data_IF_223187097242
#
_entry.id   IF_223187097242
#
_cell.length_a   1.000
_cell.length_b   1.000
_cell.length_c   1.000
_cell.angle_alpha   90.00
_cell.angle_beta   90.00
_cell.angle_gamma   90.00
#
_symmetry.space_group_name_H-M   'P 1'
#
loop_
_entity.id
_entity.type
_entity.pdbx_description
1 polymer ?
#
# COMPACT_ATOMS: atom_id res chain seq x y z
N UNK A 1 15.15 -25.61 -4.82
CA UNK A 1 15.42 -25.24 -5.67
C UNK A 1 14.55 -25.20 -6.89
N UNK A 2 13.49 -24.37 -7.54
CA UNK A 2 13.11 -24.43 -9.14
C UNK A 2 13.60 -24.22 -9.76
N UNK A 3 14.02 -24.67 -11.14
CA UNK A 3 14.43 -24.25 -12.17
C UNK A 3 14.58 -22.88 -12.56
N UNK A 4 15.71 -22.20 -12.40
CA UNK A 4 16.22 -21.14 -12.97
C UNK A 4 16.02 -20.95 -14.40
N UNK A 5 15.76 -21.79 -14.97
CA UNK A 5 15.83 -21.97 -16.79
C UNK A 5 15.11 -21.10 -17.23
N UNK A 6 13.85 -20.61 -16.72
CA UNK A 6 12.77 -19.52 -17.48
C UNK A 6 13.38 -18.11 -17.58
N UNK A 7 14.25 -17.78 -16.29
CA UNK A 7 14.81 -16.28 -16.35
C UNK A 7 15.67 -15.64 -17.25
N UNK A 8 15.70 -16.22 -19.01
CA UNK A 8 16.95 -16.01 -19.48
C UNK A 8 16.71 -15.21 -20.52
N UNK A 9 15.47 -14.49 -20.36
CA UNK A 9 15.42 -13.24 -21.50
C UNK A 9 15.73 -11.84 -21.72
N UNK A 10 15.84 -11.55 -20.32
CA UNK A 10 16.58 -9.99 -19.66
C UNK A 10 17.55 -10.39 -18.35
N UNK A 11 19.04 -10.20 -18.94
CA UNK A 11 19.57 -10.37 -17.31
C UNK A 11 19.79 -9.14 -16.79
N UNK A 12 19.11 -8.21 -17.45
CA UNK A 12 19.42 -6.74 -17.14
C UNK A 12 17.78 -5.81 -17.01
N UNK A 13 17.13 -6.89 -16.43
CA UNK A 13 15.17 -6.50 -16.31
C UNK A 13 15.54 -6.00 -15.19
N UNK A 14 15.08 -4.58 -14.73
CA UNK A 14 14.68 -4.10 -13.17
C UNK A 14 13.47 -5.12 -12.61
N UNK A 15 13.51 -4.94 -11.26
CA UNK A 15 12.38 -5.86 -10.75
C UNK A 15 11.34 -4.85 -11.19
N UNK A 16 11.06 -4.05 -11.19
CA UNK A 16 10.07 -3.24 -11.75
C UNK A 16 10.01 -2.05 -12.74
N UNK A 17 9.03 -1.43 -12.46
CA UNK A 17 8.60 -0.64 -13.55
C UNK A 17 9.68 0.51 -13.55
N UNK A 18 9.99 0.99 -14.90
CA UNK A 18 11.21 2.03 -14.47
C UNK A 18 10.52 3.56 -16.14
N UNK A 19 10.52 4.63 -15.88
CA UNK A 19 10.09 4.90 -16.86
C UNK A 19 11.38 5.40 -17.98
N UNK A 20 10.69 6.36 -18.80
CA UNK A 20 11.64 6.54 -20.15
C UNK A 20 13.23 7.67 -19.32
N UNK A 21 13.09 8.11 -18.08
CA UNK A 21 13.71 9.26 -17.68
C UNK A 21 14.86 7.92 -16.64
N UNK A 22 14.42 6.82 -16.09
CA UNK A 22 15.06 5.80 -15.30
C UNK A 22 14.95 5.74 -14.19
N UNK A 23 13.60 6.75 -14.38
CA UNK A 23 12.42 6.59 -12.41
C UNK A 23 11.68 5.22 -12.65
N UNK A 24 12.18 4.42 -11.60
CA UNK A 24 11.56 3.61 -11.01
C UNK A 24 9.87 4.20 -10.09
N UNK A 25 9.03 3.79 -11.03
CA UNK A 25 7.42 4.26 -10.31
C UNK A 25 6.68 2.87 -10.51
N UNK A 26 6.45 1.99 -9.93
CA UNK A 26 5.96 0.56 -9.93
C UNK A 26 4.73 1.00 -9.49
N UNK A 27 4.45 1.65 -8.30
CA UNK A 27 3.28 1.31 -7.42
C UNK A 27 2.22 2.67 -8.11
N UNK A 28 0.92 1.48 -8.51
CA UNK A 28 -0.40 2.69 -8.57
C UNK A 28 -1.38 2.03 -7.60
N UNK A 29 -2.02 3.65 -7.16
CA UNK A 29 -3.03 3.74 -5.76
C UNK A 29 -4.00 4.37 -6.58
N UNK A 30 -5.45 3.09 -6.75
CA UNK A 30 -6.44 3.71 -7.59
C UNK A 30 -6.92 5.45 -6.88
N UNK A 31 -6.78 5.16 -5.33
CA UNK A 31 -7.37 6.36 -4.55
C UNK A 31 -6.39 6.93 -3.68
N UNK A 32 -5.66 8.06 -3.60
CA UNK A 32 -5.16 8.56 -2.52
C UNK A 32 -5.65 8.46 -0.47
N UNK A 33 -6.96 8.38 -0.66
CA UNK A 33 -7.23 8.34 0.62
C UNK A 33 -8.05 6.59 1.05
N UNK A 34 -7.54 6.21 1.66
CA UNK A 34 -8.24 4.83 2.40
C UNK A 34 -9.69 4.33 1.93
N UNK A 35 -10.47 3.53 2.59
CA UNK A 35 -11.58 3.26 2.01
C UNK A 35 -12.69 4.45 2.47
N UNK A 36 -12.06 3.99 4.16
CA UNK A 36 -13.01 5.01 5.07
C UNK A 36 -12.46 6.42 5.25
N UNK A 37 -11.34 6.92 4.69
CA UNK A 37 -11.24 7.98 4.76
C UNK A 37 -10.11 8.58 6.04
N UNK A 38 -9.62 7.11 6.91
CA UNK A 38 -8.46 7.25 8.02
C UNK A 38 -7.53 7.84 7.65
N UNK A 39 -6.53 7.33 6.55
CA UNK A 39 -5.59 7.58 6.05
C UNK A 39 -5.08 7.83 5.11
N UNK A 40 -4.23 8.86 4.79
CA UNK A 40 -4.14 9.38 3.35
C UNK A 40 -2.83 9.67 2.74
N UNK A 41 -2.21 8.94 1.20
CA UNK A 41 -1.28 9.30 0.96
C UNK A 41 -0.68 10.55 1.05
N UNK A 42 -0.04 11.30 1.45
CA UNK A 42 0.46 12.65 1.00
C UNK A 42 1.14 12.66 0.26
N UNK A 43 2.57 12.32 0.19
CA UNK A 43 3.60 12.23 -0.91
C UNK A 43 4.20 10.92 -0.99
N UNK A 44 5.11 10.64 -2.21
CA UNK A 44 5.89 9.88 -2.49
C UNK A 44 7.64 10.87 -3.16
N UNK A 45 8.73 9.81 -2.64
CA UNK A 45 9.61 10.06 -2.79
C UNK A 45 10.15 10.89 -4.66
N UNK A 46 9.46 9.66 -5.47
CA UNK A 46 9.27 10.02 -6.71
C UNK A 46 7.31 9.68 -7.14
N UNK A 47 7.21 10.69 -8.04
CA UNK A 47 5.63 10.64 -8.89
C UNK A 47 6.00 10.67 -10.07
N UNK A 48 5.01 10.43 -11.27
CA UNK A 48 4.84 10.24 -12.25
C UNK A 48 3.90 9.15 -12.74
N UNK A 49 3.53 9.42 -14.49
CA UNK A 49 3.18 9.11 -14.98
C UNK A 49 2.70 7.39 -14.96
N UNK A 50 1.83 6.46 -14.75
CA UNK A 50 1.63 5.32 -14.94
C UNK A 50 2.31 4.94 -16.23
N UNK A 51 2.63 3.58 -16.32
CA UNK A 51 3.02 3.00 -17.82
C UNK A 51 1.97 2.98 -19.18
N UNK A 52 2.27 2.76 -20.20
CA UNK A 52 1.29 2.39 -21.32
C UNK A 52 -0.43 2.98 -21.47
N UNK A 53 -0.97 2.16 -21.06
CA UNK A 53 -2.55 2.62 -21.35
C UNK A 53 -2.87 3.31 -20.19
N UNK A 54 -2.11 3.20 -19.09
CA UNK A 54 -2.72 3.99 -17.69
C UNK A 54 -1.96 5.14 -17.53
N UNK A 55 -1.09 5.97 -18.85
CA UNK A 55 -0.25 7.15 -18.53
C UNK A 55 -0.78 8.08 -18.33
N UNK A 56 -2.65 7.98 -18.19
CA UNK A 56 -3.50 9.02 -17.63
C UNK A 56 -3.24 9.06 -15.91
N UNK A 57 -2.72 8.44 -15.41
CA UNK A 57 -2.76 7.48 -13.95
C UNK A 57 -1.39 8.27 -13.05
N UNK A 58 -1.24 8.58 -11.85
CA UNK A 58 -0.41 8.86 -11.21
C UNK A 58 0.62 7.09 -10.72
N UNK A 59 1.87 7.13 -11.13
CA UNK A 59 2.39 5.66 -10.33
C UNK A 59 3.59 6.61 -9.37
N UNK A 60 3.71 5.62 -8.47
CA UNK A 60 4.82 6.22 -7.29
C UNK A 60 5.81 5.37 -7.33
N UNK A 61 7.17 6.03 -6.70
CA UNK A 61 7.99 5.10 -6.25
C UNK A 61 8.96 5.71 -4.70
N UNK A 62 9.62 4.83 -4.70
CA UNK A 62 10.62 5.30 -3.19
C UNK A 62 10.00 4.81 -2.04
N UNK A 63 10.03 5.77 -1.30
CA UNK A 63 9.08 5.88 -0.11
C UNK A 63 7.43 6.64 0.15
N UNK A 64 6.71 5.97 0.14
CA UNK A 64 5.61 6.79 0.18
C UNK A 64 5.38 7.04 1.80
N UNK A 65 4.80 8.24 1.80
CA UNK A 65 4.45 8.59 3.42
C UNK A 65 2.97 8.99 3.07
N UNK A 66 2.26 7.93 4.32
CA UNK A 66 0.62 7.82 4.45
C UNK A 66 0.83 8.47 6.33
N UNK A 67 -0.45 9.55 6.00
CA UNK A 67 -0.83 10.44 6.89
C UNK A 67 -2.31 9.74 7.66
N UNK A 68 -2.00 9.45 9.06
CA UNK A 68 -3.61 9.46 9.46
C UNK A 68 -4.42 10.79 9.76
N UNK A 69 -5.86 11.11 9.17
CA UNK A 69 -6.29 12.04 9.17
C UNK A 69 -6.48 12.44 10.75
N UNK A 70 -7.06 11.47 11.48
CA UNK A 70 -7.63 11.46 13.17
C UNK A 70 -6.71 9.94 13.46
N UNK A 71 -5.80 10.34 14.85
CA UNK A 71 -5.36 9.46 14.98
C UNK A 71 -5.70 9.09 16.59
N UNK A 72 -6.82 9.70 16.90
CA UNK A 72 -8.07 9.49 18.26
C UNK A 72 -8.60 8.19 17.07
N UNK A 73 -8.84 7.52 15.85
CA UNK A 73 -9.59 6.73 15.57
C UNK A 73 -8.79 5.14 15.71
N UNK A 74 -9.63 4.55 16.29
CA UNK A 74 -9.70 3.44 16.87
C UNK A 74 -9.61 2.21 15.75
N UNK A 75 -10.58 2.49 14.94
CA UNK A 75 -11.20 1.64 13.34
C UNK A 75 -9.92 1.33 12.61
N UNK A 76 -10.10 0.18 11.94
CA UNK A 76 -8.94 -0.17 10.83
C UNK A 76 -9.72 0.00 9.71
N UNK A 77 -9.01 0.54 8.97
CA UNK A 77 -8.68 0.86 7.39
C UNK A 77 -7.72 0.20 6.51
N UNK A 78 -8.22 0.39 5.39
CA UNK A 78 -7.62 -0.12 4.30
C UNK A 78 -7.18 0.63 3.00
N UNK A 79 -6.32 0.50 2.15
CA UNK A 79 -5.94 1.29 0.86
C UNK A 79 -5.52 0.11 -0.16
N UNK A 80 -6.11 0.24 -1.04
CA UNK A 80 -5.56 -0.45 -2.46
C UNK A 80 -4.59 -0.19 -3.28
N UNK A 81 -3.57 -0.67 -3.38
CA UNK A 81 -2.38 -0.67 -4.28
C UNK A 81 -2.63 -1.43 -5.45
N UNK A 82 -1.96 -1.19 -6.79
CA UNK A 82 -1.08 -2.33 -7.66
C UNK A 82 0.38 -1.88 -8.23
N UNK A 83 0.68 -2.89 -8.49
CA UNK A 83 2.85 -3.35 -8.69
C UNK A 83 2.66 -3.39 -10.18
N UNK A 84 2.85 -2.58 -10.87
CA UNK A 84 3.48 -2.74 -12.65
C UNK A 84 4.69 -3.83 -12.01
N UNK A 85 5.58 -4.60 -13.37
CA UNK A 85 6.06 -5.24 -12.88
C UNK A 85 7.38 -4.60 -14.31
N UNK A 86 8.37 -4.49 -14.38
CA UNK A 86 9.67 -4.37 -15.14
C UNK A 86 8.92 -4.14 -17.06
N UNK A 87 7.84 -5.24 -17.10
CA UNK A 87 7.45 -4.68 -18.86
C UNK A 87 6.24 -3.81 -18.71
N UNK A 88 5.97 -3.25 -17.42
CA UNK A 88 4.89 -2.46 -17.48
C UNK A 88 3.55 -3.05 -16.81
N UNK A 89 3.19 -4.12 -17.28
CA UNK A 89 2.48 -5.04 -16.92
C UNK A 89 1.78 -4.84 -15.49
N UNK A 90 0.73 -4.56 -15.54
CA UNK A 90 -0.40 -4.36 -13.90
C UNK A 90 -0.32 -5.67 -13.58
N UNK A 91 -0.27 -5.54 -12.12
CA UNK A 91 -0.84 -7.03 -10.88
C UNK A 91 -2.32 -7.28 -11.47
N UNK A 92 -2.09 -8.56 -11.65
CA UNK A 92 -3.85 -8.93 -11.93
C UNK A 92 -4.32 -8.92 -10.65
N UNK A 93 -4.07 -8.79 -9.32
CA UNK A 93 -4.91 -8.36 -7.88
C UNK A 93 -3.92 -7.56 -7.63
N UNK A 94 -5.43 -6.47 -7.17
CA UNK A 94 -4.87 -5.15 -6.13
C UNK A 94 -3.87 -5.89 -4.99
N UNK A 95 -3.07 -5.09 -4.07
CA UNK A 95 -2.30 -5.27 -2.59
C UNK A 95 -3.10 -4.75 -2.03
N UNK A 96 -3.34 -4.90 -0.39
CA UNK A 96 -3.74 -3.95 0.56
C UNK A 96 -2.54 -3.51 1.59
N UNK A 97 -3.15 -2.14 1.93
CA UNK A 97 -2.23 -1.47 2.72
C UNK A 97 -3.27 -1.93 4.12
N UNK A 98 -2.92 -2.14 5.39
CA UNK A 98 -4.04 -1.70 6.56
C UNK A 98 -3.49 -0.68 7.46
N UNK A 99 -4.34 -0.29 8.11
CA UNK A 99 -4.18 0.33 9.12
C UNK A 99 -4.96 -0.27 10.22
N UNK A 100 -3.99 -0.98 10.95
CA UNK A 100 -4.66 -1.73 12.24
C UNK A 100 -4.33 -0.81 13.52
N UNK A 101 -5.87 -0.64 13.83
CA UNK A 101 -5.77 0.57 15.25
C UNK A 101 -5.52 -0.55 16.58
N UNK A 102 -4.55 -0.72 17.45
CA UNK A 102 -4.64 -1.23 18.83
C UNK A 102 -5.20 -0.58 19.70
N UNK A 103 -5.62 0.40 19.51
CA UNK A 103 -6.43 0.78 20.54
C UNK A 103 -7.46 -0.07 20.84
N UNK A 104 -7.98 0.03 22.10
CA UNK A 104 -8.84 -1.18 22.87
C UNK A 104 -10.44 -0.60 22.74
N UNK A 105 -11.32 -1.41 21.96
CA UNK A 105 -12.69 -0.94 21.68
C UNK A 105 -13.79 -1.62 22.64
N UNK A 106 -14.51 -0.61 23.35
CA UNK A 106 -15.45 -1.53 24.66
C UNK A 106 -15.53 -3.08 24.05
N UNK A 107 -15.50 -4.10 23.09
CA UNK A 107 -15.12 -4.79 22.57
C UNK A 107 -13.81 -5.93 22.90
N UNK A 108 -13.54 -5.00 23.53
CA UNK A 108 -11.94 -5.97 23.84
C UNK A 108 -12.54 -6.24 25.43
N UNK A 109 -13.21 -7.70 25.22
CA UNK A 109 -12.98 -8.94 26.48
C UNK A 109 -11.73 -8.49 27.06
N UNK A 110 -11.27 -8.45 27.40
CA UNK A 110 -10.22 -8.22 29.16
C UNK A 110 -11.06 -8.01 29.66
N UNK A 111 -11.33 -9.22 30.15
CA UNK A 111 -12.34 -9.81 31.46
C UNK A 111 -11.78 -8.63 32.59
N UNK A 112 -12.78 -7.99 32.77
CA UNK A 112 -13.20 -7.13 34.21
C UNK A 112 -13.61 -8.30 35.54
N UNK A 113 -12.46 -8.55 36.41
CA UNK A 113 -12.55 -9.20 37.17
C UNK A 113 -13.20 -8.14 38.24
N UNK A 114 -14.28 -8.48 38.23
CA UNK A 114 -15.30 -7.71 39.35
C UNK A 114 -14.93 -7.63 40.86
N UNK A 115 -13.57 -7.23 41.15
CA UNK A 115 -13.69 -7.70 42.60
C UNK A 115 -13.79 -6.38 43.01
N UNK A 116 -14.55 -6.23 44.88
CA UNK A 116 -14.87 -5.49 45.54
C UNK A 116 -16.54 -4.33 45.42
N UNK A 117 -17.74 -4.79 45.68
CA UNK A 117 -18.91 -3.65 46.74
C UNK A 117 -18.27 -3.74 47.62
N UNK A 118 -17.44 -3.33 48.33
CA UNK A 118 -17.54 -2.62 49.73
C UNK A 118 -18.28 -1.69 50.24
N UNK A 119 -19.74 -1.99 50.85
CA UNK A 119 -20.37 -1.72 52.28
C UNK A 119 -21.44 -2.35 52.71
#
# INVERSE_FOLDING_TARGET
DGPVGTLVTKPNKPPFWVNDKGVELPIYLPSKNSKDGIFTVVKADREGPCPGKDSKNTCYGGNIYIQAKNVFNTFNDTLTYYVYDADGTISAKAGTINLVSTATTTDDSRGGGGGSIGI
#
